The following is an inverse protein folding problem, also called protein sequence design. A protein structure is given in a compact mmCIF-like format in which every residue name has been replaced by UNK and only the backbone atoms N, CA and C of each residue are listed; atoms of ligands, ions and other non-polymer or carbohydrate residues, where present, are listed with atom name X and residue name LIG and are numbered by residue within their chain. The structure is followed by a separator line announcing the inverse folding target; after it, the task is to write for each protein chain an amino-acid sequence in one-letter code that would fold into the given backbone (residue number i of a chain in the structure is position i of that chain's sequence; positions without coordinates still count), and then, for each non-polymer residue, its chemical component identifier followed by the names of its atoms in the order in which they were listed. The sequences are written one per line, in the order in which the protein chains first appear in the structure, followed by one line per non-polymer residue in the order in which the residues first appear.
data_IF_477537560669
#
_entry.id   IF_477537560669
#
_cell.length_a   1.000
_cell.length_b   1.000
_cell.length_c   1.000
_cell.angle_alpha   90.00
_cell.angle_beta   90.00
_cell.angle_gamma   90.00
#
_symmetry.space_group_name_H-M   'P 1'
#
loop_
_entity.id
_entity.type
_entity.pdbx_description
1 polymer ?
#
# COMPACT_ATOMS: atom_id res chain seq x y z
N UNK A 1 -17.48 1.00 7.94
CA UNK A 1 -17.09 2.19 6.78
C UNK A 1 -16.13 1.32 5.49
N UNK A 2 -15.03 0.93 6.05
CA UNK A 2 -14.01 0.55 5.11
C UNK A 2 -14.68 -1.01 4.01
N UNK A 3 -15.39 -1.64 4.83
CA UNK A 3 -16.05 -2.98 4.18
C UNK A 3 -17.19 -2.46 3.26
N UNK A 4 -17.83 -1.87 3.95
CA UNK A 4 -19.17 -0.95 3.14
C UNK A 4 -18.61 -0.03 1.56
N UNK A 5 -17.58 0.55 2.00
CA UNK A 5 -16.93 1.12 0.81
C UNK A 5 -16.32 -0.17 -0.08
N UNK A 6 -15.90 -0.65 0.08
CA UNK A 6 -15.53 -1.65 -0.53
C UNK A 6 -16.52 -2.59 -1.52
N UNK A 7 -17.62 -3.08 -0.90
CA UNK A 7 -18.58 -3.49 -1.16
C UNK A 7 -19.45 -2.55 -2.10
N UNK A 8 -19.56 -1.59 -1.89
CA UNK A 8 -20.17 -0.45 -2.89
C UNK A 8 -19.47 -0.11 -4.14
N UNK A 9 -17.97 -0.04 -3.94
CA UNK A 9 -17.10 0.09 -5.03
C UNK A 9 -17.06 -1.25 -5.90
N UNK A 10 -17.35 -2.14 -5.20
CA UNK A 10 -16.45 -3.92 -6.28
C UNK A 10 -15.17 -3.66 -6.02
N UNK A 11 -14.50 -3.23 -4.75
CA UNK A 11 -13.25 -3.45 -4.70
C UNK A 11 -12.29 -4.58 -4.35
N UNK A 12 -11.55 -5.30 -4.96
CA UNK A 12 -10.75 -6.58 -4.78
C UNK A 12 -9.86 -6.09 -3.47
N UNK A 13 -9.26 -5.37 -3.36
CA UNK A 13 -8.22 -4.66 -2.58
C UNK A 13 -8.25 -3.78 -2.04
N UNK A 14 -8.41 -2.93 -0.85
CA UNK A 14 -8.61 -1.69 -0.46
C UNK A 14 -7.73 -1.84 0.92
N UNK A 15 -6.80 -0.75 0.72
CA UNK A 15 -5.89 -0.27 1.83
C UNK A 15 -6.33 0.73 2.73
N UNK A 16 -5.72 0.86 4.09
CA UNK A 16 -5.67 1.83 4.79
C UNK A 16 -4.10 2.50 4.39
N UNK A 17 -3.92 3.92 4.89
CA UNK A 17 -2.86 4.17 4.76
C UNK A 17 -1.99 4.22 6.50
N UNK A 18 -0.52 4.18 6.50
CA UNK A 18 0.48 4.21 7.36
C UNK A 18 1.51 4.59 6.67
N UNK A 19 2.52 5.07 7.96
CA UNK A 19 3.75 5.76 7.46
C UNK A 19 5.04 5.34 8.14
N UNK A 20 5.87 5.24 7.30
CA UNK A 20 7.45 4.74 7.70
C UNK A 20 7.83 4.80 9.30
N UNK A 21 8.12 4.35 10.06
CA UNK A 21 8.77 4.94 11.40
C UNK A 21 9.57 5.55 11.42
N UNK A 22 10.21 5.80 10.40
CA UNK A 22 11.53 6.35 10.13
C UNK A 22 11.45 6.98 8.85
N UNK A 23 12.66 8.72 9.22
CA UNK A 23 12.77 9.55 7.91
C UNK A 23 13.11 8.69 6.87
N UNK A 24 12.01 9.53 5.76
CA UNK A 24 11.41 10.72 5.88
C UNK A 24 9.96 10.52 5.83
N UNK A 25 9.31 9.41 6.75
CA UNK A 25 8.24 9.44 7.13
C UNK A 25 7.18 9.19 6.23
N UNK A 26 7.62 8.46 4.81
CA UNK A 26 6.32 9.00 3.64
C UNK A 26 5.58 7.87 4.39
N UNK A 27 4.41 8.11 3.41
CA UNK A 27 3.42 6.77 3.55
C UNK A 27 3.88 5.81 2.41
N UNK A 28 3.49 4.14 2.99
CA UNK A 28 3.91 2.88 3.02
C UNK A 28 2.72 2.62 1.53
N UNK A 29 2.89 3.65 0.50
CA UNK A 29 1.89 3.77 -0.96
C UNK A 29 2.89 3.59 -1.91
N UNK A 30 2.76 3.32 -3.24
CA UNK A 30 3.45 3.55 -4.14
C UNK A 30 2.42 3.62 -5.19
N UNK A 31 2.81 4.88 -6.53
CA UNK A 31 2.42 4.92 -7.22
C UNK A 31 2.11 4.53 -8.23
N UNK A 32 3.47 4.05 -8.70
CA UNK A 32 3.65 2.55 -9.54
C UNK A 32 4.58 1.64 -9.29
N UNK A 33 4.41 0.41 -9.41
CA UNK A 33 5.10 -0.69 -8.97
C UNK A 33 5.41 -1.50 -10.40
N UNK A 34 6.60 -1.49 -10.78
CA UNK A 34 6.92 -2.04 -11.93
C UNK A 34 8.04 -3.03 -12.00
N UNK A 35 7.96 -4.25 -12.64
CA UNK A 35 9.00 -5.22 -13.06
C UNK A 35 9.66 -4.99 -14.49
N UNK A 36 11.42 -4.79 -13.95
CA UNK A 36 11.84 -4.70 -15.21
C UNK A 36 13.56 -5.47 -15.30
N UNK A 37 13.50 -6.13 -16.07
CA UNK A 37 14.23 -6.60 -16.25
C UNK A 37 14.90 -7.63 -15.39
N UNK A 38 13.46 -8.28 -14.16
CA UNK A 38 13.71 -8.97 -13.21
C UNK A 38 13.59 -8.66 -11.98
N UNK A 39 13.34 -7.44 -12.37
CA UNK A 39 13.68 -6.46 -10.94
C UNK A 39 12.67 -5.32 -10.58
N UNK A 40 11.92 -5.31 -9.82
CA UNK A 40 10.83 -4.75 -8.57
C UNK A 40 10.99 -3.12 -9.10
N UNK A 41 10.63 -2.24 -9.03
CA UNK A 41 10.84 -0.88 -8.98
C UNK A 41 9.25 -0.52 -8.56
N UNK A 42 9.65 0.72 -7.80
CA UNK A 42 8.61 1.83 -7.17
C UNK A 42 8.65 2.84 -7.37
N UNK A 43 7.73 4.10 -7.74
CA UNK A 43 7.85 5.02 -7.04
C UNK A 43 6.55 5.72 -5.90
N UNK A 44 6.94 7.22 -5.64
CA UNK A 44 6.17 7.75 -4.43
C UNK A 44 4.99 8.26 -5.06
N UNK A 45 3.72 8.38 -4.02
CA UNK A 45 3.27 9.40 -4.70
C UNK A 45 4.23 11.06 -4.26
N UNK A 46 4.01 11.63 -5.20
CA UNK A 46 3.92 13.32 -5.31
C UNK A 46 3.10 14.20 -3.65
N UNK A 47 1.56 13.64 -3.99
CA UNK A 47 1.04 14.24 -2.83
C UNK A 47 -0.45 12.93 -2.83
N UNK A 48 -0.88 13.02 -1.63
CA UNK A 48 -1.70 11.36 -1.33
C UNK A 48 -3.41 12.64 -1.30
N UNK A 49 -3.78 11.66 -2.21
CA UNK A 49 -5.65 12.26 -2.97
C UNK A 49 -6.29 12.38 -1.24
N UNK A 50 -6.91 12.79 -1.21
CA UNK A 50 -7.85 13.07 0.02
C UNK A 50 -9.21 11.83 -0.47
N UNK A 51 -9.45 11.52 -1.16
CA UNK A 51 -10.33 10.14 -1.26
C UNK A 51 -9.81 8.95 -2.03
N UNK A 52 -10.47 7.67 -1.98
CA UNK A 52 -10.18 6.29 -2.59
C UNK A 52 -9.63 6.68 -3.60
N UNK A 53 -8.38 5.87 -4.29
CA UNK A 53 -7.50 6.07 -5.41
C UNK A 53 -6.89 4.74 -5.81
N UNK A 54 -6.54 4.78 -6.71
CA UNK A 54 -5.95 3.09 -7.36
C UNK A 54 -4.39 3.70 -7.35
N UNK A 55 -3.71 2.08 -6.47
CA UNK A 55 -2.68 2.78 -6.02
C UNK A 55 -1.49 1.48 -6.90
N UNK A 56 -0.20 1.77 -7.09
CA UNK A 56 0.76 0.09 -7.95
C UNK A 56 1.19 -0.40 -6.66
N UNK A 57 0.50 -0.11 -5.25
CA UNK A 57 1.82 -1.12 -4.38
C UNK A 57 1.51 -0.35 -2.39
N UNK A 58 1.05 -1.37 -1.77
CA UNK A 58 0.89 -1.25 -0.45
C UNK A 58 1.42 -1.89 0.22
N UNK A 59 1.84 -1.51 1.54
CA UNK A 59 2.02 -2.36 3.07
C UNK A 59 1.06 -2.83 3.12
N UNK A 60 0.96 -3.73 3.77
CA UNK A 60 0.05 -4.75 4.58
C UNK A 60 -0.37 -4.59 6.04
N UNK A 61 -0.02 -3.03 6.66
CA UNK A 61 -0.83 -2.49 7.98
C UNK A 61 -1.62 -2.46 7.95
N UNK A 62 -2.64 -2.48 7.07
CA UNK A 62 -4.04 -2.56 6.97
C UNK A 62 -4.65 -2.89 6.00
N UNK A 63 -5.30 -3.80 5.34
CA UNK A 63 -5.75 -4.04 4.26
C UNK A 63 -6.73 -5.25 4.22
N UNK A 64 -8.24 -4.63 3.41
CA UNK A 64 -9.23 -5.73 2.93
C UNK A 64 -9.01 -5.85 1.90
N UNK A 65 -9.35 -7.30 2.05
CA UNK A 65 -9.18 -7.68 0.19
C UNK A 65 -10.74 -8.82 0.25
N UNK A 66 -10.95 -9.26 -0.68
CA UNK A 66 -11.88 -10.42 -1.13
C UNK A 66 -11.30 -11.51 -1.04
N UNK A 67 -11.83 -12.84 -0.50
CA UNK A 67 -10.83 -14.09 -0.39
C UNK A 67 -10.25 -14.58 -1.54
N UNK A 68 -10.94 -14.35 -2.66
CA UNK A 68 -11.22 -14.92 -3.78
C UNK A 68 -9.74 -14.30 -4.40
N UNK A 69 -9.06 -12.81 -4.19
CA UNK A 69 -8.03 -12.87 -4.25
C UNK A 69 -6.35 -13.78 -4.02
N UNK A 70 -6.84 -14.70 -3.03
CA UNK A 70 -6.13 -15.41 -2.45
C UNK A 70 -6.38 -16.78 -2.40
N UNK A 71 -7.39 -17.03 -3.05
CA UNK A 71 -8.03 -18.30 -3.83
C UNK A 71 -7.31 -18.83 -5.33
N UNK A 72 -7.04 -17.16 -5.99
CA UNK A 72 -6.51 -16.99 -7.42
C UNK A 72 -5.00 -17.13 -7.40
N UNK A 73 -4.76 -16.25 -6.19
CA UNK A 73 -3.32 -15.78 -6.31
C UNK A 73 -2.95 -17.74 -5.69
N UNK A 74 -3.23 -18.46 -4.64
CA UNK A 74 -2.43 -19.67 -4.58
C UNK A 74 -2.67 -20.80 -5.62
N UNK A 75 -4.32 -20.67 -6.56
CA UNK A 75 -3.85 -21.60 -7.65
C UNK A 75 -3.09 -21.19 -8.50
N UNK A 76 -2.73 -20.08 -8.59
CA UNK A 76 -1.53 -19.76 -9.78
C UNK A 76 -0.45 -20.00 -9.31
N UNK A 77 -0.24 -19.38 -8.30
CA UNK A 77 1.65 -19.44 -7.78
C UNK A 77 1.91 -20.69 -6.68
N UNK A 78 1.09 -20.97 -5.78
CA UNK A 78 1.01 -21.92 -4.70
C UNK A 78 1.49 -20.91 -3.57
N UNK A 79 1.63 -19.59 -3.43
CA UNK A 79 1.96 -18.78 -2.86
C UNK A 79 1.92 -17.35 -2.71
N UNK A 80 2.15 -16.65 -1.84
CA UNK A 80 0.96 -15.43 -1.82
C UNK A 80 2.54 -13.95 -1.43
N UNK A 81 3.67 -14.70 -0.50
CA UNK A 81 4.10 -13.71 -0.03
C UNK A 81 5.51 -13.82 -0.30
N UNK A 82 6.25 -14.68 -0.35
CA UNK A 82 7.31 -15.13 -0.64
C UNK A 82 7.97 -14.05 -2.00
N UNK A 83 8.98 -13.47 -1.37
CA UNK A 83 9.78 -12.13 -1.99
C UNK A 83 10.38 -12.70 -3.39
N UNK A 84 9.87 -11.63 -4.69
CA UNK A 84 10.49 -11.67 -5.71
C UNK A 84 10.71 -10.88 -6.51
N UNK A 85 11.63 -10.64 -7.54
CA UNK A 85 12.11 -9.69 -8.09
C UNK A 85 13.13 -8.67 -7.05
N UNK A 86 13.64 -9.14 -5.92
CA UNK A 86 14.09 -8.02 -4.74
C UNK A 86 13.23 -7.05 -4.51
N UNK A 87 11.79 -7.77 -4.72
CA UNK A 87 10.59 -7.15 -3.67
C UNK A 87 10.66 -8.23 -2.14
N UNK A 88 10.36 -6.62 -1.23
CA UNK A 88 9.86 -7.32 0.14
C UNK A 88 8.23 -8.25 -0.21
N UNK A 89 7.77 -8.50 1.03
CA UNK A 89 7.17 -9.81 0.98
C UNK A 89 5.58 -9.15 0.47
N UNK A 90 5.21 -7.69 0.98
CA UNK A 90 4.02 -6.86 0.89
C UNK A 90 4.25 -7.00 -1.15
N UNK A 91 5.42 -6.24 -1.12
CA UNK A 91 5.57 -5.62 -3.01
C UNK A 91 5.41 -6.73 -3.58
N UNK A 92 5.68 -8.13 -3.32
CA UNK A 92 5.52 -9.63 -4.19
C UNK A 92 4.02 -9.56 -4.04
N UNK A 93 3.62 -9.81 -2.74
CA UNK A 93 2.06 -9.72 -2.96
C UNK A 93 1.58 -9.13 -4.55
N UNK A 94 1.59 -7.56 -4.41
CA UNK A 94 0.95 -6.98 -4.88
C UNK A 94 1.82 -6.82 -6.33
N UNK A 95 2.45 -7.58 -6.71
CA UNK A 95 3.34 -7.93 -8.18
C UNK A 95 2.40 -9.02 -8.73
N UNK A 96 1.84 -9.74 -7.93
CA UNK A 96 1.07 -11.72 -8.04
C UNK A 96 -0.59 -11.11 -8.05
N UNK A 97 -0.22 -9.88 -7.31
CA UNK A 97 -2.11 -9.08 -7.92
C UNK A 97 -2.08 -8.37 -9.19
N UNK A 98 -1.92 -8.14 -9.23
CA UNK A 98 -1.86 -6.95 -10.64
C UNK A 98 -1.72 -7.99 -11.58
N UNK A 99 -0.49 -9.13 -11.66
CA UNK A 99 -0.61 -10.09 -13.08
C UNK A 99 -1.51 -11.21 -12.45
N UNK A 100 -2.60 -11.30 -11.98
CA UNK A 100 -3.90 -11.87 -11.87
C UNK A 100 -4.80 -10.69 -12.23
N UNK A 101 -4.77 -9.41 -12.54
CA UNK A 101 -5.81 -8.43 -13.30
C UNK A 101 -6.22 -7.61 -12.06
N UNK A 102 -6.06 -7.76 -11.11
CA UNK A 102 -6.60 -7.24 -9.93
C UNK A 102 -5.94 -5.88 -9.47
N UNK A 103 -7.36 -4.79 -9.55
CA UNK A 103 -6.89 -3.45 -8.72
C UNK A 103 -6.54 -3.19 -7.61
N UNK A 104 -5.53 -2.77 -6.57
CA UNK A 104 -5.12 -1.86 -5.30
C UNK A 104 -5.97 -0.85 -5.75
N UNK A 105 -6.73 -0.42 -4.47
CA UNK A 105 -7.01 1.20 -3.98
C UNK A 105 -6.50 1.30 -2.49
N UNK A 106 -6.42 2.53 -2.09
CA UNK A 106 -6.27 2.96 -1.08
C UNK A 106 -6.76 4.35 -0.63
N UNK A 107 -7.28 4.19 0.63
CA UNK A 107 -8.12 5.44 0.94
C UNK A 107 -7.69 6.21 2.25
N UNK A 108 -7.08 7.46 2.34
CA UNK A 108 -6.13 7.93 3.29
C UNK A 108 -6.94 7.87 4.63
N UNK A 109 -8.78 8.00 4.16
CA UNK A 109 -9.52 8.25 5.66
C UNK A 109 -9.19 7.20 6.62
N UNK A 110 -8.94 5.85 6.13
CA UNK A 110 -8.89 4.84 7.08
C UNK A 110 -7.19 4.97 7.32
N UNK A 111 -6.64 5.89 7.95
CA UNK A 111 -5.16 5.93 8.55
C UNK A 111 -4.83 5.28 9.87
N UNK A 112 -3.65 4.92 9.80
CA UNK A 112 -3.26 4.24 10.86
C UNK A 112 -2.28 4.63 11.27
N UNK A 113 -1.84 4.70 12.82
CA UNK A 113 -0.61 5.11 13.78
C UNK A 113 0.22 4.14 13.81
N UNK A 114 1.44 3.72 13.18
CA UNK A 114 2.62 2.98 13.17
C UNK A 114 3.29 3.12 14.43
N UNK A 115 3.17 1.96 15.17
CA UNK A 115 4.10 1.93 16.67
C UNK A 115 5.29 1.96 16.49
N UNK A 116 5.96 3.11 17.18
CA UNK A 116 7.35 3.27 17.56
C UNK A 116 7.69 3.85 19.11
N UNK A 117 8.79 4.23 19.00
CA UNK A 117 8.61 4.95 20.15
C UNK A 117 8.47 5.99 20.34
N UNK A 118 7.80 6.82 19.69
CA UNK A 118 6.29 7.58 19.22
C UNK A 118 5.15 7.32 17.74
N UNK A 119 3.90 7.54 18.30
CA UNK A 119 3.20 7.30 17.20
C UNK A 119 3.24 8.03 15.67
N UNK A 120 4.16 7.44 14.66
CA UNK A 120 4.08 7.79 13.30
C UNK A 120 2.58 8.09 12.40
N UNK A 121 1.87 8.97 12.49
CA UNK A 121 0.59 8.99 11.92
C UNK A 121 0.64 9.95 10.82
N UNK A 122 -0.14 10.55 9.83
CA UNK A 122 -0.51 11.97 9.35
C UNK A 122 -0.06 13.43 9.52
N UNK A 123 -0.59 13.39 10.86
CA UNK A 123 -0.58 14.45 11.50
C UNK A 123 1.17 14.52 11.95
N UNK A 124 1.79 13.67 12.49
CA UNK A 124 3.22 13.66 12.88
C UNK A 124 3.90 14.37 10.85
N UNK A 125 3.70 13.43 9.81
CA UNK A 125 4.20 13.40 8.76
C UNK A 125 4.10 14.72 8.22
N UNK A 126 2.70 15.64 8.50
CA UNK A 126 3.06 16.70 8.05
C UNK A 126 3.22 17.73 8.40
N UNK A 127 3.83 17.66 10.56
CA UNK A 127 4.33 18.41 11.31
C UNK A 127 5.93 18.28 10.73
N UNK A 128 6.69 16.86 10.32
CA UNK A 128 7.94 17.06 10.23
C UNK A 128 8.16 17.07 8.90
N UNK A 129 7.06 17.71 7.93
CA UNK A 129 7.70 18.55 6.55
C UNK A 129 7.31 19.81 6.02
N UNK A 130 6.58 20.12 7.35
CA UNK A 130 6.55 21.64 7.86
C UNK A 130 7.57 22.48 8.18
N UNK A 131 8.48 21.08 9.35
CA UNK A 131 9.81 21.54 10.21
C UNK A 131 11.17 21.37 9.47
N UNK A 132 10.38 20.88 8.05
CA UNK A 132 11.56 20.74 7.04
C UNK A 132 11.86 22.28 6.07
N UNK A 133 10.66 22.85 6.22
CA UNK A 133 10.34 23.90 4.68
C UNK A 133 10.58 25.43 5.34
N UNK A 134 10.87 24.80 6.95
CA UNK A 134 10.82 26.31 7.40
C UNK A 134 12.49 26.13 8.36
N UNK A 135 12.77 25.27 7.74
CA UNK A 135 14.74 24.75 8.12
C UNK A 135 15.65 25.35 7.18
#
# INVERSE_FOLDING_TARGET
RMYEEATENDYDILSGVYYRRRSPYTPVLFDKLEVVAGRAFTSEFQEIPDKTFEVGGIGFGCVLMKVQVLFDMMSKYNDMFTPVYSAGEDLSFCIRAKELGYKIYANPEYYLGHYSQTIVNRQFYEAFKRGKENA
#
